data_IF_830036549412
#
_entry.id   IF_830036549412
#
_cell.length_a   1.000
_cell.length_b   1.000
_cell.length_c   1.000
_cell.angle_alpha   90.00
_cell.angle_beta   90.00
_cell.angle_gamma   90.00
#
_symmetry.space_group_name_H-M   'P 1'
#
loop_
_entity.id
_entity.type
_entity.pdbx_description
1 polymer ?
#
# COMPACT_ATOMS: atom_id res chain seq x y z
N UNK A 1 4.96 -26.62 -13.14
CA UNK A 1 4.66 -26.54 -12.25
C UNK A 1 4.33 -24.75 -11.79
N UNK A 2 2.96 -24.46 -10.91
CA UNK A 2 2.85 -22.97 -10.80
C UNK A 2 3.22 -22.75 -9.59
N UNK A 3 3.86 -21.58 -9.67
CA UNK A 3 4.39 -20.55 -8.74
C UNK A 3 2.98 -19.66 -8.32
N UNK A 4 3.09 -19.90 -6.44
CA UNK A 4 1.50 -18.77 -6.11
C UNK A 4 2.46 -17.62 -5.14
N UNK A 5 1.66 -16.31 -5.31
CA UNK A 5 3.01 -15.43 -4.14
C UNK A 5 1.74 -14.73 -3.77
N UNK A 6 1.90 -14.68 -2.58
CA UNK A 6 0.72 -13.54 -1.34
C UNK A 6 1.84 -11.98 -1.96
N UNK A 7 0.92 -11.38 -2.22
CA UNK A 7 1.09 -9.78 -2.48
C UNK A 7 0.53 -9.30 -1.20
N UNK A 8 1.10 -8.38 -0.24
CA UNK A 8 0.28 -7.95 1.11
C UNK A 8 -0.38 -6.65 0.83
N UNK A 9 -1.23 -5.96 1.43
CA UNK A 9 -1.89 -4.66 1.34
C UNK A 9 -0.47 -3.60 1.96
N UNK A 10 -0.79 -2.42 1.51
CA UNK A 10 -0.09 -1.59 1.86
C UNK A 10 -0.64 0.08 2.41
N UNK A 11 -0.14 0.33 3.11
CA UNK A 11 -0.41 1.79 3.17
C UNK A 11 0.44 2.92 2.92
N UNK A 12 0.30 3.62 1.84
CA UNK A 12 1.52 4.89 1.81
C UNK A 12 1.17 6.10 1.91
N UNK A 13 2.00 6.64 2.29
CA UNK A 13 2.17 7.70 3.07
C UNK A 13 2.62 7.93 4.50
N UNK A 14 1.52 7.10 5.36
CA UNK A 14 1.42 6.86 6.50
C UNK A 14 1.99 7.67 7.39
N UNK A 15 0.89 8.72 7.17
CA UNK A 15 0.59 9.98 7.61
C UNK A 15 1.58 11.08 6.96
N UNK A 16 2.34 11.79 7.68
CA UNK A 16 3.07 13.14 7.19
C UNK A 16 4.32 12.61 6.37
N UNK A 17 4.77 11.44 6.46
CA UNK A 17 5.10 10.81 5.07
C UNK A 17 5.09 11.11 3.46
N UNK A 18 4.08 11.87 2.78
CA UNK A 18 3.86 11.96 1.67
C UNK A 18 5.03 11.22 0.69
N UNK A 19 4.52 10.17 -0.14
CA UNK A 19 5.08 9.86 -1.03
C UNK A 19 6.39 9.28 -0.97
N UNK A 20 7.02 8.89 0.52
CA UNK A 20 7.91 8.96 0.48
C UNK A 20 8.23 7.30 2.15
N UNK A 21 7.03 7.36 2.72
CA UNK A 21 6.51 6.36 3.56
C UNK A 21 5.46 5.33 3.25
N UNK A 22 6.23 3.91 3.19
CA UNK A 22 5.27 2.93 3.34
C UNK A 22 4.95 2.38 4.18
N UNK A 23 4.38 1.25 4.33
CA UNK A 23 3.66 0.17 5.35
C UNK A 23 3.05 -0.86 4.91
N UNK A 24 3.93 -1.98 5.29
CA UNK A 24 3.11 -3.06 4.92
C UNK A 24 2.23 -4.06 5.92
N UNK A 25 0.76 -4.19 5.50
CA UNK A 25 -0.19 -4.93 6.21
C UNK A 25 0.22 -6.50 6.44
N UNK A 26 -0.17 -6.99 7.50
CA UNK A 26 -0.43 -8.53 7.94
C UNK A 26 -1.59 -9.13 7.28
N UNK A 27 -1.71 -10.41 6.65
CA UNK A 27 -2.75 -11.03 6.56
C UNK A 27 -3.94 -10.67 5.96
N UNK A 28 -3.60 -9.49 4.67
CA UNK A 28 -4.72 -8.91 3.89
C UNK A 28 -3.60 -8.68 2.35
N UNK A 29 -4.19 -8.98 1.54
CA UNK A 29 -3.34 -9.47 0.31
C UNK A 29 -3.86 -10.00 -0.95
N UNK A 30 -3.46 -9.86 -1.85
CA UNK A 30 -4.00 -10.72 -3.13
C UNK A 30 -2.95 -11.65 -3.46
N UNK A 31 -3.37 -13.10 -4.06
CA UNK A 31 -2.65 -14.07 -4.71
C UNK A 31 -2.21 -13.86 -6.11
N UNK A 32 -1.43 -14.16 -6.10
CA UNK A 32 -0.75 -13.91 -8.07
C UNK A 32 -0.39 -15.91 -8.06
N UNK A 33 -0.79 -15.85 -9.63
CA UNK A 33 -0.39 -17.39 -9.53
C UNK A 33 -0.07 -17.06 -10.84
N UNK A 34 1.26 -18.00 -11.42
CA UNK A 34 2.15 -18.03 -12.06
C UNK A 34 2.25 -19.52 -12.89
N UNK A 35 1.35 -19.70 -14.14
CA UNK A 35 2.30 -21.03 -15.00
C UNK A 35 3.12 -20.87 -16.19
N UNK A 36 3.83 -21.59 -17.08
CA UNK A 36 4.23 -21.61 -17.77
C UNK A 36 3.40 -21.63 -18.99
N UNK A 37 3.66 -20.67 -20.22
CA UNK A 37 2.62 -20.66 -21.71
C UNK A 37 3.52 -20.53 -22.10
N UNK A 38 2.74 -20.67 -23.42
CA UNK A 38 3.51 -20.35 -25.31
C UNK A 38 3.63 -18.64 -24.61
N UNK A 39 2.64 -17.56 -24.21
CA UNK A 39 2.76 -16.03 -24.36
C UNK A 39 2.07 -15.55 -22.74
N UNK A 40 2.84 -14.61 -22.58
CA UNK A 40 2.17 -13.89 -21.94
C UNK A 40 0.57 -13.60 -21.76
N UNK A 41 0.16 -13.54 -20.95
CA UNK A 41 -1.50 -13.92 -21.14
C UNK A 41 -2.11 -13.53 -19.52
N UNK A 42 -3.50 -13.30 -19.36
CA UNK A 42 -4.12 -13.48 -18.12
C UNK A 42 -5.10 -14.44 -17.99
N UNK A 43 -5.24 -14.92 -17.21
CA UNK A 43 -5.41 -16.36 -16.79
C UNK A 43 -7.37 -15.69 -15.94
N UNK A 44 -7.13 -16.66 -15.21
CA UNK A 44 -8.97 -16.66 -14.05
C UNK A 44 -7.96 -14.83 -13.48
N UNK A 45 -9.24 -14.35 -13.15
CA UNK A 45 -9.29 -13.34 -12.40
C UNK A 45 -10.68 -13.51 -11.23
N UNK A 46 -10.33 -13.73 -9.98
CA UNK A 46 -11.16 -14.00 -9.19
C UNK A 46 -11.01 -13.20 -7.96
N UNK A 47 -12.55 -12.82 -6.94
CA UNK A 47 -13.02 -12.34 -6.04
C UNK A 47 -13.30 -10.87 -5.77
N UNK A 48 -13.05 -10.00 -4.87
CA UNK A 48 -12.97 -8.76 -4.89
C UNK A 48 -12.84 -8.06 -5.93
N UNK A 49 -14.23 -6.98 -6.62
CA UNK A 49 -14.04 -6.48 -7.87
C UNK A 49 -12.85 -7.04 -9.04
N UNK A 50 -13.38 -8.46 -8.77
CA UNK A 50 -12.19 -9.14 -10.23
C UNK A 50 -13.00 -8.32 -11.70
N UNK A 51 -13.87 -7.60 -11.78
CA UNK A 51 -14.92 -7.35 -13.30
C UNK A 51 -14.16 -6.08 -13.28
N UNK A 52 -13.65 -5.48 -12.21
CA UNK A 52 -13.11 -3.77 -12.81
C UNK A 52 -11.67 -4.20 -13.12
N UNK A 53 -10.96 -5.35 -13.26
CA UNK A 53 -9.40 -5.52 -13.21
C UNK A 53 -9.43 -6.05 -15.12
N UNK A 54 -8.66 -5.05 -15.60
CA UNK A 54 -8.42 -5.48 -16.93
C UNK A 54 -7.70 -6.79 -17.85
N UNK A 55 -8.59 -7.93 -18.27
CA UNK A 55 -8.28 -9.12 -18.92
C UNK A 55 -7.27 -8.72 -20.06
N UNK A 56 -7.04 -7.70 -20.60
CA UNK A 56 -5.91 -7.32 -21.94
C UNK A 56 -4.40 -7.37 -20.79
N UNK A 57 -3.68 -8.34 -21.26
CA UNK A 57 -2.30 -8.23 -20.85
C UNK A 57 -1.53 -7.14 -21.11
N UNK A 58 -2.04 -5.98 -21.84
CA UNK A 58 -1.38 -4.71 -21.86
C UNK A 58 -1.73 -3.48 -21.00
N UNK A 59 -2.74 -4.09 -20.06
CA UNK A 59 -3.32 -3.00 -19.38
C UNK A 59 -3.42 -3.49 -17.67
N UNK A 60 -2.89 -4.76 -17.76
CA UNK A 60 -3.49 -5.67 -16.79
C UNK A 60 -1.89 -5.35 -15.93
N UNK A 61 -1.95 -4.49 -14.83
CA UNK A 61 -0.63 -4.26 -13.67
C UNK A 61 0.74 -5.52 -13.48
N UNK A 62 -0.59 -6.42 -13.21
CA UNK A 62 0.44 -7.75 -13.02
C UNK A 62 1.43 -8.55 -14.27
N UNK A 63 0.74 -8.55 -15.38
CA UNK A 63 1.18 -8.61 -16.62
C UNK A 63 2.64 -7.76 -17.03
N UNK A 64 2.21 -6.29 -16.63
CA UNK A 64 2.98 -5.07 -17.47
C UNK A 64 4.25 -5.30 -16.36
N UNK A 65 3.94 -5.29 -15.07
CA UNK A 65 5.68 -5.42 -14.66
C UNK A 65 6.28 -6.82 -14.83
N UNK A 66 5.09 -8.29 -14.98
CA UNK A 66 5.99 -9.49 -15.46
C UNK A 66 6.61 -9.43 -16.66
N UNK A 67 6.32 -8.71 -17.58
CA UNK A 67 6.93 -8.39 -18.91
C UNK A 67 8.27 -7.48 -18.81
N UNK A 68 7.82 -6.36 -18.03
CA UNK A 68 9.34 -5.33 -17.18
C UNK A 68 10.78 -6.27 -16.85
N UNK A 69 9.88 -7.52 -16.03
CA UNK A 69 11.05 -8.29 -15.47
C UNK A 69 11.70 -9.38 -16.56
N UNK A 70 10.65 -9.68 -17.24
CA UNK A 70 11.41 -10.95 -18.39
C UNK A 70 12.26 -10.15 -19.42
N UNK A 71 11.73 -8.90 -19.66
CA UNK A 71 13.11 -8.09 -20.51
C UNK A 71 14.19 -8.06 -19.55
N UNK A 72 13.93 -7.46 -18.27
CA UNK A 72 15.07 -6.85 -17.94
C UNK A 72 15.86 -8.36 -17.93
N UNK A 73 15.50 -9.50 -17.61
CA UNK A 73 16.51 -10.80 -17.82
C UNK A 73 16.85 -11.45 -19.27
N UNK A 74 16.11 -10.66 -20.16
CA UNK A 74 16.24 -11.30 -21.45
C UNK A 74 15.34 -12.83 -21.77
N UNK A 75 14.44 -13.35 -21.12
CA UNK A 75 13.59 -14.14 -21.40
C UNK A 75 12.39 -13.88 -21.98
N UNK A 76 12.03 -14.41 -23.07
CA UNK A 76 11.50 -14.72 -23.71
C UNK A 76 10.05 -15.62 -23.47
N UNK A 77 10.22 -16.21 -22.34
CA UNK A 77 9.13 -17.23 -21.57
C UNK A 77 8.04 -16.94 -21.34
N UNK A 78 7.03 -17.35 -22.35
CA UNK A 78 5.66 -17.49 -21.79
C UNK A 78 5.14 -17.58 -20.66
N UNK A 79 3.87 -17.22 -19.77
CA UNK A 79 3.89 -16.83 -18.85
C UNK A 79 1.90 -16.57 -18.89
N UNK A 80 1.32 -17.31 -17.97
CA UNK A 80 -0.51 -17.31 -17.80
C UNK A 80 -0.07 -16.87 -16.20
N UNK A 81 -0.55 -15.69 -16.28
CA UNK A 81 -0.94 -15.36 -14.67
C UNK A 81 -2.29 -15.31 -14.33
N UNK A 82 -2.78 -15.46 -13.08
CA UNK A 82 -4.17 -15.57 -12.52
C UNK A 82 -4.13 -14.92 -11.41
N UNK A 83 -5.29 -14.09 -10.87
CA UNK A 83 -4.83 -13.39 -9.99
C UNK A 83 -6.54 -13.79 -8.67
N UNK A 84 -6.37 -13.59 -7.38
CA UNK A 84 -7.21 -14.28 -6.36
C UNK A 84 -7.44 -12.78 -5.66
N UNK A 85 -8.25 -12.15 -5.82
CA UNK A 85 -8.48 -10.83 -5.32
C UNK A 85 -9.41 -10.67 -4.15
N UNK A 86 -8.62 -9.58 -3.09
CA UNK A 86 -8.82 -9.36 -1.75
C UNK A 86 -9.35 -8.04 -1.38
N UNK A 87 -8.21 -7.54 -1.98
CA UNK A 87 -8.06 -5.74 -1.98
C UNK A 87 -8.99 -5.25 -2.81
N UNK A 88 -9.34 -4.04 -2.64
CA UNK A 88 -10.38 -3.47 -3.25
C UNK A 88 -9.93 -2.40 -4.52
N UNK A 89 -10.33 -2.30 -5.38
CA UNK A 89 -10.07 -1.47 -6.65
C UNK A 89 -9.77 0.15 -5.84
N UNK A 90 -8.47 0.65 -6.32
CA UNK A 90 -9.16 2.35 -5.68
C UNK A 90 -8.90 2.40 -4.58
N UNK A 91 -8.97 1.81 -3.26
CA UNK A 91 -9.17 2.03 -2.03
C UNK A 91 -8.38 2.06 -1.01
N UNK A 92 -6.83 2.76 -2.08
CA UNK A 92 -5.97 3.29 -1.01
C UNK A 92 -5.11 2.38 -0.28
N UNK A 93 -5.21 1.34 -0.43
CA UNK A 93 -4.81 -0.36 0.31
C UNK A 93 -3.26 -0.90 -1.01
N UNK A 94 -2.84 0.26 -1.58
CA UNK A 94 -2.06 -0.68 -2.46
C UNK A 94 -1.93 -1.56 -3.77
N UNK A 95 -3.43 -1.57 -3.50
CA UNK A 95 -3.97 -2.63 -5.00
C UNK A 95 -3.22 -3.19 -5.73
N UNK A 96 -2.58 -2.14 -7.04
CA UNK A 96 -1.83 -1.79 -7.87
C UNK A 96 -0.17 -2.23 -7.74
N UNK A 97 0.22 -2.06 -6.60
CA UNK A 97 1.51 -2.24 -6.25
C UNK A 97 1.50 -3.62 -5.59
N UNK A 98 0.42 -4.23 -5.17
CA UNK A 98 0.17 -5.82 -4.63
C UNK A 98 0.74 -6.66 -6.47
N UNK A 99 -0.41 -6.11 -7.28
CA UNK A 99 -0.63 -6.58 -8.78
C UNK A 99 0.62 -6.93 -9.22
N UNK A 100 1.07 -5.81 -9.14
CA UNK A 100 2.64 -4.90 -9.89
C UNK A 100 3.67 -6.19 -9.04
N UNK A 101 3.82 -6.19 -7.65
CA UNK A 101 5.32 -6.81 -7.42
C UNK A 101 4.65 -8.32 -7.31
N UNK A 102 4.06 -9.22 -6.86
CA UNK A 102 3.35 -10.39 -7.41
C UNK A 102 3.33 -10.94 -8.24
N UNK A 103 3.44 -10.18 -9.88
CA UNK A 103 3.28 -10.61 -11.37
C UNK A 103 4.78 -10.51 -11.33
N UNK A 104 5.27 -9.52 -10.97
CA UNK A 104 7.00 -9.38 -11.32
C UNK A 104 7.57 -10.76 -10.52
N UNK A 105 7.49 -10.70 -9.36
CA UNK A 105 8.27 -11.64 -8.61
C UNK A 105 7.59 -13.15 -9.14
N UNK A 106 6.46 -13.81 -9.70
CA UNK A 106 5.80 -15.17 -9.75
C UNK A 106 6.81 -15.07 -10.87
N UNK A 107 6.95 -14.19 -12.02
CA UNK A 107 7.80 -14.43 -13.43
C UNK A 107 9.35 -14.60 -13.17
N UNK A 108 9.63 -14.25 -12.32
CA UNK A 108 11.13 -14.27 -11.51
C UNK A 108 11.41 -15.70 -11.00
N UNK A 109 10.63 -15.92 -10.45
CA UNK A 109 10.55 -17.34 -9.74
C UNK A 109 10.23 -18.58 -10.54
N UNK A 110 9.48 -18.59 -11.76
CA UNK A 110 9.07 -19.38 -12.62
C UNK A 110 10.26 -19.38 -13.40
N UNK A 111 11.04 -18.02 -13.67
CA UNK A 111 12.43 -18.16 -14.51
C UNK A 111 13.60 -18.92 -13.63
N UNK A 112 13.66 -18.94 -12.13
CA UNK A 112 14.54 -19.88 -11.66
C UNK A 112 15.33 -18.49 -10.68
N UNK A 113 14.84 -17.28 -11.23
CA UNK A 113 15.37 -16.09 -10.12
C UNK A 113 15.08 -16.38 -8.80
N UNK A 114 15.57 -15.60 -7.80
CA UNK A 114 15.26 -15.02 -6.59
C UNK A 114 13.68 -14.68 -5.84
N UNK A 115 13.16 -15.03 -5.21
CA UNK A 115 12.05 -13.68 -5.01
C UNK A 115 12.40 -12.64 -4.18
N UNK A 116 13.75 -11.87 -3.76
CA UNK A 116 14.42 -11.12 -3.42
C UNK A 116 15.41 -10.00 -4.75
N UNK A 117 15.11 -10.57 -5.88
CA UNK A 117 15.60 -10.11 -6.94
C UNK A 117 15.30 -8.69 -7.10
N UNK A 118 16.18 -7.91 -7.22
CA UNK A 118 16.21 -6.37 -6.64
C UNK A 118 15.35 -6.33 -8.56
N UNK A 119 15.34 -6.34 -9.39
CA UNK A 119 14.56 -6.47 -10.35
C UNK A 119 12.99 -6.35 -10.61
N UNK A 120 13.10 -7.46 -9.56
CA UNK A 120 11.45 -6.92 -9.30
C UNK A 120 10.49 -5.62 -8.97
N UNK A 121 11.78 -5.19 -8.20
CA UNK A 121 11.22 -3.22 -7.87
C UNK A 121 10.91 -2.46 -9.13
N UNK A 122 12.00 -2.60 -9.61
CA UNK A 122 12.13 -2.14 -11.13
C UNK A 122 11.16 -2.23 -12.18
N UNK A 123 10.56 -3.61 -12.36
CA UNK A 123 9.76 -3.91 -12.70
C UNK A 123 8.82 -3.76 -12.53
N UNK A 124 7.55 -3.64 -11.12
CA UNK A 124 6.87 -3.13 -10.36
C UNK A 124 6.66 -1.59 -10.42
N UNK A 125 7.54 -0.90 -10.46
CA UNK A 125 7.93 0.46 -11.13
C UNK A 125 7.38 0.90 -12.08
N UNK A 126 7.90 -0.32 -13.17
CA UNK A 126 7.68 0.72 -14.77
C UNK A 126 6.07 0.35 -14.80
N UNK A 127 5.79 -0.86 -14.04
CA UNK A 127 3.92 -1.17 -14.45
C UNK A 127 3.14 0.57 -13.66
N UNK A 128 3.74 0.13 -12.38
CA UNK A 128 3.01 2.03 -11.45
C UNK A 128 3.13 2.96 -12.70
N UNK A 129 4.36 3.55 -12.68
CA UNK A 129 4.36 4.42 -13.88
C UNK A 129 3.31 4.67 -14.97
N UNK A 130 2.84 3.42 -15.55
CA UNK A 130 1.72 3.36 -16.49
C UNK A 130 0.58 3.97 -16.37
N UNK A 131 0.50 3.63 -14.91
CA UNK A 131 -1.08 4.03 -14.29
C UNK A 131 -1.45 5.19 -13.17
N UNK A 132 -0.27 5.48 -12.22
CA UNK A 132 -0.38 6.25 -10.99
C UNK A 132 0.85 7.24 -11.20
N UNK A 133 1.77 6.98 -11.88
CA UNK A 133 2.81 7.78 -12.19
C UNK A 133 3.73 7.15 -10.74
N UNK A 134 5.55 7.63 -10.94
CA UNK A 134 6.72 7.19 -10.14
C UNK A 134 6.68 7.21 -9.05
N UNK A 135 5.84 6.07 -8.20
CA UNK A 135 6.02 6.28 -6.70
C UNK A 135 6.00 4.51 -6.57
N UNK A 136 6.87 5.13 -5.22
CA UNK A 136 7.47 3.51 -4.59
C UNK A 136 6.90 3.31 -2.89
N UNK A 137 6.08 4.06 -2.94
CA UNK A 137 5.47 4.14 -1.48
C UNK A 137 4.43 2.68 -0.88
N UNK A 138 4.56 2.16 -2.00
CA UNK A 138 3.08 0.91 -1.70
C UNK A 138 3.85 -0.14 -2.24
N UNK A 139 5.27 0.10 -3.40
CA UNK A 139 5.80 -1.02 -3.73
C UNK A 139 7.01 -1.55 -3.10
N UNK A 140 7.33 -0.52 -2.42
CA UNK A 140 8.20 -1.06 -1.45
C UNK A 140 8.02 -1.75 -0.38
N UNK A 141 7.10 -0.92 0.61
CA UNK A 141 6.69 -2.29 1.77
C UNK A 141 5.87 -3.38 0.89
N UNK A 142 5.02 -3.43 0.00
CA UNK A 142 4.60 -4.44 -0.63
C UNK A 142 5.85 -5.78 -0.80
N UNK A 143 7.21 -5.35 -1.45
CA UNK A 143 7.90 -6.26 -1.71
C UNK A 143 9.29 -6.30 -0.50
N UNK A 144 9.38 -5.49 0.20
CA UNK A 144 10.43 -5.52 1.32
C UNK A 144 9.13 -5.82 2.52
N UNK A 145 8.56 -5.55 2.91
CA UNK A 145 7.76 -5.51 4.17
C UNK A 145 7.96 -4.64 5.23
N UNK A 146 7.58 -4.28 6.41
CA UNK A 146 7.80 -3.61 7.30
C UNK A 146 7.16 -2.23 7.12
N UNK A 147 8.08 -1.02 7.39
CA UNK A 147 7.70 0.25 7.63
C UNK A 147 8.94 0.69 5.93
N UNK A 148 8.70 1.20 5.22
CA UNK A 148 9.98 1.89 4.25
C UNK A 148 10.10 3.07 3.96
N UNK A 149 11.33 3.39 3.59
CA UNK A 149 11.36 4.63 3.38
C UNK A 149 12.23 4.84 1.79
N UNK A 150 11.28 5.46 1.08
CA UNK A 150 11.83 5.73 -0.21
C UNK A 150 12.66 6.88 0.02
N UNK A 151 13.82 6.78 -0.36
CA UNK A 151 14.74 7.89 -0.70
C UNK A 151 15.10 8.55 -1.87
N UNK A 152 14.74 7.77 -3.01
CA UNK A 152 14.90 7.62 -4.62
C UNK A 152 14.61 6.87 -4.87
N UNK A 153 14.02 7.24 -6.23
CA UNK A 153 14.13 6.63 -7.02
C UNK A 153 14.42 6.67 -8.53
N UNK A 154 15.44 6.74 -8.51
CA UNK A 154 16.32 6.87 -9.78
C UNK A 154 17.52 8.01 -9.24
N UNK A 155 19.11 6.48 -9.08
CA UNK A 155 18.61 4.88 -8.90
C UNK A 155 17.48 4.84 -7.62
N UNK A 156 17.00 3.96 -7.62
CA UNK A 156 16.23 3.21 -6.69
C UNK A 156 17.04 3.25 -5.22
N UNK A 157 16.18 3.66 -4.27
CA UNK A 157 17.12 3.42 -2.86
C UNK A 157 16.16 3.67 -2.02
N UNK A 158 15.98 2.44 -1.14
CA UNK A 158 14.77 2.45 -0.14
C UNK A 158 15.47 1.63 0.89
N UNK A 159 14.99 2.45 2.15
CA UNK A 159 15.16 2.18 3.65
C UNK A 159 14.24 1.21 4.25
N UNK A 160 14.18 -0.26 4.86
CA UNK A 160 13.46 0.22 5.91
C UNK A 160 14.08 0.58 7.13
N UNK A 161 12.71 1.07 7.68
CA UNK A 161 12.91 2.06 8.77
C UNK A 161 12.61 0.70 10.41
N UNK A 162 13.43 1.31 11.13
CA UNK A 162 13.23 0.50 12.22
C UNK A 162 12.01 0.90 13.24
N UNK A 163 11.47 -0.40 13.69
CA UNK A 163 9.92 -0.32 14.21
C UNK A 163 10.04 -1.34 15.81
N UNK A 164 9.97 -0.28 16.98
CA UNK A 164 10.16 -1.26 18.03
C UNK A 164 9.05 -1.11 18.50
N UNK A 165 8.63 -2.39 19.67
CA UNK A 165 7.54 -2.64 20.57
C UNK A 165 6.57 -3.26 19.57
N UNK A 166 5.41 -2.78 19.93
CA UNK A 166 4.03 -3.37 19.14
C UNK A 166 2.96 -2.61 18.92
N UNK A 167 2.68 -2.46 17.41
CA UNK A 167 2.21 -1.41 16.57
C UNK A 167 1.21 -1.97 15.84
N UNK A 168 -0.12 -1.64 15.93
CA UNK A 168 -1.58 -2.32 15.41
C UNK A 168 -1.86 -1.11 14.36
N UNK A 169 -2.61 -2.05 13.26
CA UNK A 169 -3.71 -0.99 12.75
C UNK A 169 -5.08 -1.33 12.65
N UNK A 170 -5.79 -0.20 12.64
CA UNK A 170 -7.41 -0.38 12.44
C UNK A 170 -7.62 0.20 10.97
N UNK A 171 -7.32 -0.38 9.84
CA UNK A 171 -7.87 0.46 8.63
C UNK A 171 -9.74 0.08 7.90
N UNK A 172 -10.17 1.32 7.92
CA UNK A 172 -11.65 1.18 7.27
C UNK A 172 -11.51 1.89 5.89
N UNK A 173 -12.06 0.43 5.39
CA UNK A 173 -12.61 0.80 3.90
C UNK A 173 -14.01 1.97 3.44
N UNK A 174 -14.12 2.58 3.67
CA UNK A 174 -15.87 3.01 2.86
C UNK A 174 -15.91 2.37 1.84
N UNK A 175 -17.67 2.35 1.92
CA UNK A 175 -17.87 1.75 0.10
C UNK A 175 -17.88 2.53 -0.68
N UNK A 176 -16.93 3.36 -1.11
CA UNK A 176 -16.96 4.99 -1.84
C UNK A 176 -15.60 4.51 -2.78
N UNK A 177 -16.13 5.03 -4.31
CA UNK A 177 -14.71 5.03 -5.20
C UNK A 177 -14.31 6.36 -5.46
N UNK A 178 -12.96 6.57 -5.03
CA UNK A 178 -11.97 7.42 -5.10
C UNK A 178 -11.08 7.24 -6.46
N UNK A 179 -10.98 8.25 -7.15
CA UNK A 179 -10.00 7.81 -8.20
C UNK A 179 -8.82 8.57 -8.06
N UNK A 180 -8.02 7.82 -7.71
CA UNK A 180 -6.24 7.73 -7.72
C UNK A 180 -5.95 9.18 -8.15
N UNK A 181 -6.20 9.85 -9.63
CA UNK A 181 -5.87 10.50 -10.31
C UNK A 181 -6.77 12.31 -9.68
N UNK A 182 -7.75 12.05 -9.17
CA UNK A 182 -8.97 13.00 -8.43
C UNK A 182 -8.08 13.14 -7.35
N UNK A 183 -7.81 12.21 -6.42
CA UNK A 183 -6.59 12.24 -5.27
C UNK A 183 -5.54 13.04 -5.39
N UNK A 184 -4.73 13.20 -6.48
CA UNK A 184 -3.43 13.41 -6.88
C UNK A 184 -3.49 14.89 -7.05
N UNK A 185 -4.60 14.88 -8.02
CA UNK A 185 -5.14 16.85 -8.64
C UNK A 185 -5.47 17.63 -7.16
N UNK A 186 -5.64 16.89 -6.31
CA UNK A 186 -6.39 17.74 -5.30
C UNK A 186 -5.38 18.58 -4.28
N UNK A 187 -3.89 17.82 -4.33
CA UNK A 187 -3.23 17.94 -4.06
C UNK A 187 -2.39 19.72 -4.07
N UNK A 188 -2.26 21.12 -3.28
CA UNK A 188 -1.45 21.70 -3.22
C UNK A 188 -0.40 21.98 -3.85
N UNK A 189 -0.02 22.28 -4.80
CA UNK A 189 1.63 22.44 -5.64
C UNK A 189 2.78 23.39 -4.61
N UNK A 190 2.38 24.32 -3.97
CA UNK A 190 2.99 24.81 -2.80
C UNK A 190 2.77 24.96 -1.48
N UNK A 191 3.53 24.62 -0.49
CA UNK A 191 3.49 24.54 0.74
C UNK A 191 4.10 25.72 1.54
N UNK A 192 3.50 26.01 2.38
CA UNK A 192 4.50 27.42 3.34
C UNK A 192 5.11 27.45 4.25
N UNK A 193 6.69 27.99 3.82
CA UNK A 193 7.67 26.95 4.39
C UNK A 193 7.77 26.94 6.34
N UNK A 194 6.72 27.79 6.75
CA UNK A 194 6.19 27.03 8.22
C UNK A 194 5.61 26.11 8.33
N UNK A 195 4.72 25.23 7.74
CA UNK A 195 3.92 24.01 7.25
C UNK A 195 4.83 23.26 6.65
N UNK A 196 6.03 23.13 5.58
CA UNK A 196 6.39 22.36 5.43
C UNK A 196 7.82 22.12 6.23
N UNK A 197 8.32 22.80 7.19
CA UNK A 197 9.52 22.85 8.42
C UNK A 197 8.81 21.79 9.74
N UNK A 198 7.53 22.16 9.71
CA UNK A 198 6.28 21.70 10.86
C UNK A 198 6.10 20.25 10.13
N UNK A 199 5.90 19.21 8.87
CA UNK A 199 5.86 18.60 7.95
C UNK A 199 6.90 17.48 8.58
N UNK A 200 8.13 18.22 8.15
CA UNK A 200 9.60 17.38 8.32
C UNK A 200 9.97 17.12 9.46
N UNK A 201 9.52 17.88 10.64
CA UNK A 201 9.48 17.33 11.90
C UNK A 201 8.42 16.25 12.31
N UNK A 202 7.32 16.62 12.03
CA UNK A 202 6.61 15.41 11.95
C UNK A 202 6.85 14.25 11.17
N UNK A 203 7.34 14.06 9.92
CA UNK A 203 7.79 12.86 9.58
C UNK A 203 8.97 12.42 10.52
N UNK A 204 9.89 13.39 10.94
CA UNK A 204 10.95 12.65 11.49
C UNK A 204 10.33 12.39 12.83
N UNK A 205 10.14 13.22 13.90
CA UNK A 205 9.55 12.68 15.22
C UNK A 205 8.42 11.55 14.71
N UNK A 206 7.43 11.44 14.44
CA UNK A 206 6.77 9.89 13.87
C UNK A 206 7.90 8.41 13.61
N UNK A 207 8.98 8.75 12.92
CA UNK A 207 9.69 7.99 12.88
C UNK A 207 10.43 7.99 14.42
N UNK A 208 11.14 8.65 15.00
CA UNK A 208 12.15 8.33 16.29
C UNK A 208 10.78 7.35 16.97
N UNK A 209 9.38 7.95 17.23
CA UNK A 209 8.44 7.12 18.00
C UNK A 209 7.89 5.82 17.85
N UNK A 210 8.54 5.81 16.57
CA UNK A 210 8.09 4.17 15.91
C UNK A 210 9.59 3.41 16.04
N UNK A 211 11.06 3.68 16.30
CA UNK A 211 12.06 3.26 16.48
C UNK A 211 12.27 3.08 17.96
N UNK A 212 11.54 3.94 18.42
CA UNK A 212 12.15 3.93 20.36
C UNK A 212 10.70 3.23 20.96
N UNK A 213 9.86 3.16 20.21
CA UNK A 213 8.69 2.71 20.68
C UNK A 213 7.81 3.91 21.83
N UNK A 214 8.20 5.00 21.50
CA UNK A 214 7.66 6.02 22.22
C UNK A 214 5.63 6.64 21.73
N UNK A 215 5.04 6.12 22.45
CA UNK A 215 3.85 6.84 21.80
C UNK A 215 3.53 7.79 22.25
N UNK A 216 3.67 9.27 22.83
CA UNK A 216 3.91 10.12 23.26
C UNK A 216 4.81 11.49 21.84
N UNK A 217 5.79 10.66 21.54
CA UNK A 217 6.13 11.18 20.66
C UNK A 217 5.97 11.09 19.09
N UNK A 218 5.43 9.59 19.56
CA UNK A 218 4.23 9.25 17.61
C UNK A 218 3.11 10.23 17.58
N UNK A 219 2.05 10.38 19.18
CA UNK A 219 1.25 11.27 18.98
C UNK A 219 1.29 13.03 18.23
N UNK A 220 2.00 13.23 19.23
CA UNK A 220 2.46 14.82 18.87
C UNK A 220 3.27 15.12 17.63
N UNK A 221 3.42 13.82 16.44
CA UNK A 221 4.25 13.92 15.06
C UNK A 221 3.16 13.79 13.69
N UNK A 222 2.09 12.58 14.75
CA UNK A 222 1.22 12.16 13.07
C UNK A 222 0.09 13.25 12.73
N UNK A 223 0.62 14.16 12.38
CA UNK A 223 -0.46 15.30 11.51
C UNK A 223 0.56 15.55 10.13
N UNK A 224 -0.49 15.29 9.10
CA UNK A 224 -0.27 15.24 8.05
C UNK A 224 -0.36 16.64 7.37
N UNK A 225 0.03 18.07 6.92
CA UNK A 225 -0.45 19.29 6.73
C UNK A 225 -0.38 19.78 5.25
N UNK A 226 0.25 18.19 4.49
CA UNK A 226 0.00 18.65 2.74
C UNK A 226 -0.91 17.44 2.56
N UNK A 227 -1.04 16.59 2.56
CA UNK A 227 -1.87 15.76 1.55
C UNK A 227 -3.31 15.49 2.61
N UNK A 228 -3.66 15.08 3.70
CA UNK A 228 -4.51 15.31 4.11
C UNK A 228 -5.72 15.95 4.05
N UNK A 229 -5.33 17.58 4.94
CA UNK A 229 -6.24 18.33 3.96
C UNK A 229 -6.83 18.72 2.95
N UNK A 230 -5.99 18.12 1.76
CA UNK A 230 -6.32 18.69 0.68
C UNK A 230 -7.48 17.05 -0.06
N UNK A 231 -6.94 15.89 0.89
CA UNK A 231 -7.83 14.75 0.27
C UNK A 231 -9.30 14.52 1.09
N UNK A 232 -9.08 14.84 2.69
CA UNK A 232 -9.96 14.58 3.31
C UNK A 232 -11.34 14.82 2.76
N UNK A 233 -11.95 16.53 2.32
CA UNK A 233 -13.12 16.68 1.70
C UNK A 233 -13.50 15.90 0.61
N UNK A 234 -12.35 14.97 -0.30
CA UNK A 234 -13.14 13.89 -1.06
C UNK A 234 -13.04 12.57 -0.45
N UNK A 235 -13.31 12.47 0.62
CA UNK A 235 -14.15 11.29 1.63
C UNK A 235 -15.00 11.81 2.28
N UNK A 236 -16.45 11.76 2.13
CA UNK A 236 -17.55 12.52 3.01
C UNK A 236 -17.05 12.08 4.53
N UNK A 237 -17.37 10.26 4.97
CA UNK A 237 -17.11 10.11 6.32
C UNK A 237 -15.90 10.33 6.97
N UNK A 238 -14.95 11.23 6.38
CA UNK A 238 -13.53 11.36 6.94
C UNK A 238 -13.57 12.15 8.41
N UNK A 239 -14.05 13.08 8.29
CA UNK A 239 -14.21 13.67 9.81
C UNK A 239 -14.59 12.96 10.92
N UNK A 240 -16.17 12.26 10.86
CA UNK A 240 -16.93 11.67 11.84
C UNK A 240 -15.87 10.20 11.71
N UNK A 241 -15.18 9.50 11.05
CA UNK A 241 -14.69 8.25 11.06
C UNK A 241 -12.99 8.60 11.89
N UNK A 242 -12.57 9.49 11.76
CA UNK A 242 -11.18 9.97 12.15
C UNK A 242 -11.89 10.71 13.81
N UNK A 243 -12.84 11.16 14.12
CA UNK A 243 -13.30 11.37 15.39
C UNK A 243 -13.57 10.34 16.29
N UNK A 244 -14.30 9.43 15.16
CA UNK A 244 -14.97 7.95 16.72
C UNK A 244 -13.40 7.70 16.39
N UNK A 245 -12.41 7.36 15.53
CA UNK A 245 -11.00 6.35 16.09
C UNK A 245 -10.23 7.31 17.40
N UNK A 246 -10.23 8.43 17.58
CA UNK A 246 -9.38 9.48 18.59
C UNK A 246 -10.46 9.35 19.74
N UNK A 247 -11.70 9.28 19.72
CA UNK A 247 -12.39 9.32 20.82
C UNK A 247 -12.27 7.84 21.30
N UNK A 248 -11.97 6.92 20.58
CA UNK A 248 -11.83 5.22 21.07
C UNK A 248 -10.47 5.14 21.47
N UNK A 249 -9.42 5.73 21.45
CA UNK A 249 -7.94 5.87 21.90
C UNK A 249 -7.16 5.55 21.15
N UNK A 250 -7.31 5.71 19.45
CA UNK A 250 -6.40 5.91 18.46
C UNK A 250 -4.96 6.99 18.78
N UNK A 251 -3.77 6.15 18.92
CA UNK A 251 -2.59 7.30 18.80
C UNK A 251 -2.06 8.20 17.68
N UNK A 252 -2.99 7.71 16.52
CA UNK A 252 -3.16 8.84 15.21
C UNK A 252 -4.24 8.18 14.27
N UNK A 253 -5.01 8.94 13.17
CA UNK A 253 -5.50 8.66 12.56
C UNK A 253 -5.56 9.42 11.31
N UNK A 254 -5.29 8.69 9.71
CA UNK A 254 -5.36 9.32 8.55
C UNK A 254 -6.05 8.87 7.49
N UNK A 255 -5.81 9.03 6.54
CA UNK A 255 -5.99 8.50 5.19
C UNK A 255 -5.12 7.94 4.57
N UNK A 256 -5.37 6.40 3.83
CA UNK A 256 -4.33 5.45 3.97
C UNK A 256 -3.73 6.10 2.14
N UNK A 257 -2.65 6.01 1.58
CA UNK A 257 -2.60 6.57 0.37
C UNK A 257 -3.36 7.60 -0.13
N UNK A 258 -3.81 7.66 -1.10
CA UNK A 258 -4.93 8.48 -2.09
C UNK A 258 -6.16 8.43 -1.43
N UNK A 259 -6.49 7.13 -0.50
CA UNK A 259 -7.57 7.37 0.39
C UNK A 259 -8.79 6.05 -0.93
N UNK A 260 -9.96 5.65 -0.73
CA UNK A 260 -10.63 6.62 0.42
C UNK A 260 -10.42 5.91 2.00
N UNK A 261 -9.63 4.69 1.92
CA UNK A 261 -9.67 3.64 3.37
C UNK A 261 -9.10 4.71 4.16
N UNK A 262 -9.68 4.89 5.48
CA UNK A 262 -8.93 5.15 6.98
C UNK A 262 -8.06 4.50 7.74
N UNK A 263 -6.86 4.70 8.28
CA UNK A 263 -6.52 3.98 8.82
C UNK A 263 -5.86 4.81 10.45
N UNK A 264 -6.02 3.92 11.39
CA UNK A 264 -5.78 4.07 12.89
C UNK A 264 -4.59 3.69 13.34
N UNK A 265 -3.91 4.18 14.72
CA UNK A 265 -2.78 3.27 15.62
C UNK A 265 -3.04 3.25 16.33
N UNK A 266 -2.87 2.06 17.18
CA UNK A 266 -2.83 1.37 18.39
C UNK A 266 -1.70 0.87 19.08
N UNK A 267 -1.65 0.54 20.44
CA UNK A 267 -0.62 0.04 20.55
C UNK A 267 -0.72 -1.98 20.98
N UNK A 268 -2.31 -2.10 20.33
CA UNK A 268 -2.60 -3.52 21.00
C UNK A 268 -3.46 -3.97 20.01
N UNK A 269 -3.91 -5.65 19.64
CA UNK A 269 -5.19 -5.87 18.92
C UNK A 269 -6.18 -5.54 19.30
N UNK A 270 -6.47 -5.57 21.04
CA UNK A 270 -7.49 -5.58 21.36
C UNK A 270 -7.91 -4.18 20.80
N UNK A 271 -7.19 -3.22 21.05
CA UNK A 271 -7.16 -1.82 21.08
C UNK A 271 -7.73 -0.95 19.64
N UNK A 272 -6.75 -1.84 18.77
CA UNK A 272 -7.27 -1.91 17.05
C UNK A 272 -8.49 -1.87 16.96
N UNK A 273 -8.64 -3.42 17.34
CA UNK A 273 -10.21 -3.94 17.03
C UNK A 273 -11.67 -3.31 17.31
N UNK A 274 -11.17 -1.99 18.92
CA UNK A 274 -12.08 -1.50 19.37
C UNK A 274 -12.63 -0.04 18.61
N UNK A 275 -11.09 0.13 18.45
CA UNK A 275 -11.31 1.46 17.61
C UNK A 275 -11.45 1.54 16.22
N UNK A 276 -11.11 0.07 15.49
CA UNK A 276 -12.05 0.19 13.84
C UNK A 276 -13.08 -0.29 14.43
N UNK A 277 -13.84 -0.92 14.99
CA UNK A 277 -15.41 -0.73 15.15
C UNK A 277 -16.14 0.60 15.02
N UNK A 278 -15.29 0.87 16.14
CA UNK A 278 -15.99 2.76 16.45
C UNK A 278 -15.86 3.39 15.00
N UNK A 279 -14.70 3.60 13.94
CA UNK A 279 -15.00 3.59 13.04
C UNK A 279 -15.91 3.21 11.83
N UNK A 280 -15.94 1.76 11.27
CA UNK A 280 -16.73 1.44 11.18
C UNK A 280 -18.32 1.78 11.15
N UNK A 281 -18.27 1.97 12.41
CA UNK A 281 -20.00 2.17 12.78
C UNK A 281 -20.34 3.53 11.89
N UNK A 282 -19.98 4.72 11.52
CA UNK A 282 -19.15 5.92 11.19
C UNK A 282 -19.03 6.13 9.61
N UNK A 283 -18.74 4.94 8.99
CA UNK A 283 -18.11 5.18 8.08
C UNK A 283 -19.28 4.97 6.53
N UNK A 284 -19.95 4.66 7.34
CA UNK A 284 -21.22 4.03 6.27
C UNK A 284 -21.62 2.72 6.15
N UNK A 285 -22.09 2.12 5.35
CA UNK A 285 -22.72 1.33 4.97
C UNK A 285 -22.01 0.55 3.79
N UNK A 286 -21.76 -0.71 3.74
CA UNK A 286 -20.90 -1.52 2.80
C UNK A 286 -19.49 -0.96 3.65
N UNK A 287 -19.06 -0.20 4.39
CA UNK A 287 -17.57 -0.18 5.09
C UNK A 287 -17.05 -1.63 5.38
N UNK A 288 -15.74 -1.90 5.09
CA UNK A 288 -15.34 -3.25 5.62
C UNK A 288 -14.15 -2.59 6.26
N UNK A 289 -13.64 -3.25 7.94
CA UNK A 289 -12.65 -3.15 8.88
C UNK A 289 -11.41 -4.64 8.62
N UNK A 290 -10.14 -4.05 8.46
CA UNK A 290 -8.98 -4.63 8.76
C UNK A 290 -8.56 -4.37 9.72
N UNK A 291 -7.97 -5.22 10.98
CA UNK A 291 -6.85 -5.02 11.85
C UNK A 291 -5.82 -6.05 11.24
N UNK A 292 -4.77 -4.77 11.48
CA UNK A 292 -3.40 -5.96 11.19
C UNK A 292 -2.24 -5.55 12.18
N UNK A 293 -1.35 -6.19 12.74
CA UNK A 293 0.04 -5.64 12.86
C UNK A 293 0.64 -5.16 11.53
N UNK A 294 1.78 -4.53 11.78
CA UNK A 294 3.02 -3.82 11.49
C UNK A 294 3.70 -5.22 10.68
N UNK A 295 3.55 -5.21 9.43
CA UNK A 295 3.45 -6.64 9.09
C UNK A 295 5.10 -6.85 8.83
N UNK A 296 5.97 -7.67 9.27
CA UNK A 296 7.93 -7.71 8.99
C UNK A 296 7.92 -8.44 7.34
N UNK A 297 7.13 -8.99 7.10
CA UNK A 297 7.15 -9.59 5.53
C UNK A 297 6.21 -9.28 4.48
N UNK A 298 6.92 -9.13 3.13
CA UNK A 298 6.32 -8.66 1.83
C UNK A 298 5.60 -9.88 1.39
N UNK A 299 6.08 -9.06 0.00
CA UNK A 299 5.50 -10.64 -0.67
C UNK A 299 6.49 -11.81 -0.79
N UNK A 300 5.36 -12.85 -0.55
CA UNK A 300 6.53 -14.31 -1.16
C UNK A 300 5.67 -15.45 -1.67
N UNK A 301 6.61 -16.37 -1.98
CA UNK A 301 5.61 -17.38 -2.55
C UNK A 301 4.69 -18.27 -1.77
N UNK A 302 3.84 -18.60 -1.71
CA UNK A 302 3.48 -19.95 -0.66
C UNK A 302 2.52 -21.01 -1.77
#
# INVERSE_FOLDING_TARGET
MTIRVFAPATIGNVGPGFDCLGLCLEGLGDIISAEPADTLSIGRIEGRSADLIPTDPEKNTATIAAKAFLEAIGSSTGIKLSIERHLPVSGGLGSSAASAVGGAMAAAVLNGCKASDPRIIEAALTAESSSSGKHLDNIAPCFYGGLTIVQNIEPIHIIQAPVAGSWWIAVVSPAIELDTKKSRKALPTELPTEAWVKQNANTAGMLAGLATDDGEIFVKSFEDLFAEPARSPLIPPYQDVKSAALKAGALGCTISGGGPSIFAVAKSQEAAQSIGQAMQDVAGAGATLHVSAFAKEGARII
#
